data_IF_719040934383
#
_entry.id   IF_719040934383
#
_cell.length_a   1.000
_cell.length_b   1.000
_cell.length_c   1.000
_cell.angle_alpha   90.00
_cell.angle_beta   90.00
_cell.angle_gamma   90.00
#
_symmetry.space_group_name_H-M   'P 1'
#
loop_
_entity.id
_entity.type
_entity.pdbx_description
1 polymer ?
#
# COMPACT_ATOMS: atom_id res chain seq x y z
N UNK A 1 -8.67 -34.23 20.43
CA UNK A 1 -7.54 -33.02 19.84
C UNK A 1 -7.67 -31.81 21.04
N UNK A 2 -6.42 -31.53 21.50
CA UNK A 2 -6.13 -30.23 21.87
C UNK A 2 -6.53 -29.06 21.52
N UNK A 3 -7.31 -28.11 21.88
CA UNK A 3 -7.13 -26.79 21.14
C UNK A 3 -6.04 -26.45 21.07
N UNK A 4 -6.13 -26.06 19.94
CA UNK A 4 -4.65 -25.11 19.30
C UNK A 4 -4.76 -23.87 19.81
N UNK A 5 -4.07 -23.17 21.17
CA UNK A 5 -4.46 -21.98 20.90
C UNK A 5 -3.30 -21.37 20.56
N UNK A 6 -3.46 -20.09 19.88
CA UNK A 6 -2.27 -19.31 19.57
C UNK A 6 -2.28 -17.98 20.24
N UNK A 7 -1.37 -17.27 19.93
CA UNK A 7 -1.30 -16.08 20.46
C UNK A 7 -1.66 -14.83 19.45
N UNK A 8 -1.62 -15.19 18.19
CA UNK A 8 -1.97 -14.44 17.05
C UNK A 8 -2.36 -15.19 16.02
N UNK A 9 -3.18 -15.41 15.17
CA UNK A 9 -3.63 -15.44 13.97
C UNK A 9 -3.47 -15.08 13.11
N UNK A 10 -3.11 -14.48 11.94
CA UNK A 10 -2.92 -13.84 11.09
C UNK A 10 -3.53 -14.31 10.01
N UNK A 11 -5.08 -13.74 8.81
CA UNK A 11 -5.53 -14.42 8.22
C UNK A 11 -5.09 -13.21 6.60
N UNK A 12 -4.07 -14.13 6.38
CA UNK A 12 -3.43 -13.50 4.82
C UNK A 12 -2.09 -13.17 5.22
N UNK A 13 -1.01 -14.03 4.37
CA UNK A 13 0.38 -13.86 4.34
C UNK A 13 0.69 -12.90 3.02
N UNK A 14 0.43 -11.66 3.07
CA UNK A 14 0.91 -10.88 2.41
C UNK A 14 2.02 -9.69 3.60
N UNK A 15 2.20 -8.87 2.96
CA UNK A 15 2.93 -7.47 3.84
C UNK A 15 2.57 -7.55 4.86
N UNK A 16 1.26 -6.92 5.68
CA UNK A 16 0.84 -7.06 6.71
C UNK A 16 1.07 -8.12 7.61
N UNK A 17 0.60 -9.53 7.04
CA UNK A 17 0.42 -10.71 7.83
C UNK A 17 1.71 -11.51 8.45
N UNK A 18 2.60 -11.39 6.89
CA UNK A 18 4.22 -12.03 7.64
C UNK A 18 4.85 -11.16 8.12
N UNK A 19 4.78 -9.74 8.09
CA UNK A 19 5.29 -9.32 8.81
C UNK A 19 5.71 -9.22 10.53
N UNK A 20 3.74 -8.98 11.24
CA UNK A 20 3.75 -8.96 11.96
C UNK A 20 4.01 -10.12 12.71
N UNK A 21 3.67 -11.24 12.17
CA UNK A 21 3.96 -12.48 12.46
C UNK A 21 5.13 -12.96 12.59
N UNK A 22 6.41 -12.54 11.70
CA UNK A 22 7.60 -12.29 12.13
C UNK A 22 8.09 -11.61 13.56
N UNK A 23 8.13 -10.46 13.28
CA UNK A 23 7.73 -9.71 14.43
C UNK A 23 7.45 -10.20 15.84
N UNK A 24 6.33 -10.71 15.96
CA UNK A 24 5.74 -11.27 17.47
C UNK A 24 5.80 -12.89 17.59
N UNK A 25 6.59 -13.56 16.45
CA UNK A 25 7.13 -14.81 16.66
C UNK A 25 8.29 -14.56 17.46
N UNK A 26 9.34 -13.94 16.47
CA UNK A 26 10.97 -13.24 17.48
C UNK A 26 10.35 -12.92 18.74
N UNK A 27 9.72 -12.34 19.66
CA UNK A 27 9.02 -11.78 20.58
C UNK A 27 8.73 -12.83 21.14
N UNK A 28 8.61 -14.56 20.98
CA UNK A 28 8.02 -15.19 21.53
C UNK A 28 6.58 -16.36 21.77
N UNK A 29 6.25 -15.06 20.92
CA UNK A 29 4.73 -15.38 20.49
C UNK A 29 4.31 -16.63 20.16
N UNK A 30 3.59 -17.62 20.15
CA UNK A 30 2.80 -18.48 19.08
C UNK A 30 1.87 -18.10 18.03
N UNK A 31 2.43 -17.29 17.05
CA UNK A 31 1.72 -16.93 15.70
C UNK A 31 1.60 -17.92 14.73
N UNK A 32 0.15 -17.80 13.85
CA UNK A 32 -0.30 -18.69 12.85
C UNK A 32 -0.86 -17.95 11.68
N UNK A 33 -0.20 -18.15 10.18
CA UNK A 33 -0.64 -17.39 9.40
C UNK A 33 -1.03 -18.03 8.62
N UNK A 34 -2.35 -17.88 8.21
CA UNK A 34 -3.16 -18.85 6.96
C UNK A 34 -3.28 -17.73 5.58
N UNK A 35 -2.61 -18.32 4.90
CA UNK A 35 -2.78 -18.09 3.46
C UNK A 35 -3.37 -18.65 2.40
N UNK A 36 -4.18 -18.07 1.65
CA UNK A 36 -4.73 -19.17 0.42
C UNK A 36 -4.21 -19.20 -0.81
N UNK A 37 -3.24 -18.43 -1.16
CA UNK A 37 -2.46 -18.85 -2.19
C UNK A 37 -1.11 -19.69 -2.03
N UNK A 38 -1.03 -20.81 -2.31
CA UNK A 38 -0.11 -21.87 -2.55
C UNK A 38 1.74 -21.19 -3.37
N UNK A 39 1.08 -20.33 -4.16
CA UNK A 39 2.19 -19.75 -5.02
C UNK A 39 1.80 -18.23 -4.94
N UNK A 40 2.34 -17.25 -4.93
CA UNK A 40 2.37 -16.13 -4.80
C UNK A 40 2.29 -15.38 -6.43
N UNK A 41 1.45 -14.70 -6.93
CA UNK A 41 1.57 -14.18 -8.46
C UNK A 41 1.11 -12.65 -8.92
N UNK A 42 1.99 -12.53 -9.39
CA UNK A 42 1.79 -10.93 -9.97
C UNK A 42 0.18 -10.69 -10.60
N UNK A 43 -0.60 -9.51 -10.02
CA UNK A 43 -1.62 -9.05 -9.26
C UNK A 43 -1.83 -7.75 -9.59
N UNK A 44 -0.43 -6.89 -10.49
CA UNK A 44 -0.72 -5.95 -10.92
C UNK A 44 -0.82 -4.83 -9.54
N UNK A 45 -0.10 -5.40 -8.03
CA UNK A 45 -0.09 -4.28 -6.73
C UNK A 45 0.68 -3.48 -6.72
N UNK A 46 0.59 -2.17 -6.09
CA UNK A 46 2.05 -1.83 -5.52
C UNK A 46 3.38 -2.31 -5.31
N UNK A 47 4.02 -1.64 -5.86
CA UNK A 47 5.46 -2.23 -5.74
C UNK A 47 6.64 -1.02 -5.39
N UNK A 48 6.24 0.13 -4.95
CA UNK A 48 7.09 1.16 -4.33
C UNK A 48 6.20 1.62 -2.84
N UNK A 49 7.09 1.38 -2.19
CA UNK A 49 7.35 2.12 -0.68
C UNK A 49 8.19 3.50 -0.61
N UNK A 50 7.79 4.55 -0.23
CA UNK A 50 8.36 5.98 -0.04
C UNK A 50 8.97 5.77 1.21
N UNK A 51 9.99 7.16 1.45
CA UNK A 51 11.32 7.07 2.35
C UNK A 51 10.34 6.80 3.52
N UNK A 52 9.36 7.18 4.37
CA UNK A 52 8.46 6.95 5.27
C UNK A 52 8.11 5.82 5.84
N UNK A 53 7.68 4.91 4.66
CA UNK A 53 7.57 3.34 4.52
C UNK A 53 8.38 3.02 4.48
N UNK A 54 9.93 3.14 4.00
CA UNK A 54 10.67 2.45 4.50
C UNK A 54 11.49 2.29 5.80
N UNK A 55 11.32 3.56 6.59
CA UNK A 55 11.30 3.93 7.82
C UNK A 55 10.66 3.11 9.03
N UNK A 56 9.34 2.95 8.69
CA UNK A 56 8.52 1.57 9.26
C UNK A 56 8.94 0.51 8.87
N UNK A 57 9.32 -0.27 7.52
CA UNK A 57 9.60 -1.84 7.59
C UNK A 57 11.23 -1.70 7.63
N UNK A 58 11.90 -0.73 7.85
CA UNK A 58 13.41 -0.74 8.61
C UNK A 58 13.10 -1.15 10.57
N UNK A 59 12.40 -0.35 11.23
CA UNK A 59 11.95 -0.59 12.00
C UNK A 59 11.42 -1.97 12.50
N UNK A 60 10.69 -2.77 11.27
CA UNK A 60 9.86 -3.98 11.45
C UNK A 60 11.36 -4.72 11.21
N UNK A 61 12.71 -4.66 10.85
CA UNK A 61 13.42 -5.54 10.59
C UNK A 61 13.89 -6.42 9.71
N UNK A 62 13.00 -5.80 8.44
CA UNK A 62 12.14 -6.43 6.88
C UNK A 62 12.95 -5.60 5.99
N UNK A 63 13.46 -4.16 5.97
CA UNK A 63 13.91 -3.70 5.06
C UNK A 63 14.93 -4.19 4.23
N UNK A 64 15.56 -4.44 5.15
CA UNK A 64 17.36 -5.35 4.01
C UNK A 64 16.84 -6.57 3.67
N UNK A 65 16.17 -7.38 3.98
CA UNK A 65 15.32 -8.48 3.20
C UNK A 65 14.40 -8.04 2.00
N UNK A 66 14.07 -7.03 2.26
CA UNK A 66 13.19 -7.23 0.86
C UNK A 66 14.12 -6.81 -0.25
N UNK A 67 15.03 -5.47 0.25
CA UNK A 67 16.22 -4.68 -0.82
C UNK A 67 17.22 -5.98 -1.35
N UNK A 68 17.49 -6.77 -0.12
CA UNK A 68 18.67 -7.44 -0.86
C UNK A 68 17.77 -8.46 -1.84
N UNK A 69 16.56 -9.26 -1.57
CA UNK A 69 16.37 -10.34 -1.95
C UNK A 69 15.72 -10.16 -3.61
N UNK A 70 14.61 -9.21 -3.79
CA UNK A 70 13.81 -8.74 -4.51
C UNK A 70 13.12 -7.42 -4.81
N UNK A 71 14.04 -5.85 -4.24
CA UNK A 71 13.89 -4.60 -4.14
C UNK A 71 15.64 -4.18 -4.86
N UNK A 72 15.21 -2.91 -5.11
CA UNK A 72 15.59 -1.57 -4.88
C UNK A 72 15.60 -0.58 -4.79
N UNK A 73 16.81 0.13 -4.35
CA UNK A 73 16.59 1.47 -3.49
C UNK A 73 16.53 2.85 -4.38
N UNK A 74 15.63 3.67 -4.80
CA UNK A 74 15.23 4.74 -5.23
C UNK A 74 15.52 5.73 -4.70
N UNK A 75 16.86 6.19 -5.21
CA UNK A 75 17.40 7.45 -4.29
C UNK A 75 16.77 8.98 -4.68
N UNK A 76 16.00 8.53 -6.02
CA UNK A 76 15.64 9.89 -6.99
C UNK A 76 14.38 9.71 -7.13
N UNK A 77 13.26 11.13 -7.08
CA UNK A 77 12.06 10.84 -7.58
C UNK A 77 11.85 11.78 -8.59
N UNK A 78 10.82 11.75 -9.23
CA UNK A 78 10.81 12.72 -10.24
C UNK A 78 9.06 13.11 -10.44
N UNK A 79 8.25 14.36 -9.53
CA UNK A 79 7.08 14.33 -10.35
C UNK A 79 6.58 15.67 -10.63
N UNK A 80 7.68 16.15 -11.93
CA UNK A 80 7.18 17.27 -12.53
C UNK A 80 8.16 18.68 -12.43
N UNK A 81 8.95 18.56 -11.30
CA UNK A 81 9.49 19.54 -11.03
C UNK A 81 10.81 19.52 -11.11
N UNK A 82 11.25 18.59 -11.25
CA UNK A 82 12.36 18.47 -11.17
C UNK A 82 13.03 17.51 -10.47
N UNK A 83 14.08 16.60 -10.66
CA UNK A 83 14.66 15.19 -9.76
C UNK A 83 15.21 16.02 -8.59
N UNK A 84 14.22 15.03 -7.59
CA UNK A 84 14.48 15.17 -6.25
C UNK A 84 15.44 14.57 -5.33
N UNK A 85 16.87 14.32 -4.49
CA UNK A 85 17.17 13.29 -3.99
C UNK A 85 16.57 13.25 -2.71
N UNK A 86 15.70 12.07 -2.90
CA UNK A 86 14.74 11.51 -1.17
C UNK A 86 15.81 11.32 -0.35
N UNK A 87 16.70 10.85 -0.10
CA UNK A 87 17.70 10.63 1.12
C UNK A 87 17.50 12.14 2.04
N UNK A 88 18.36 13.44 1.52
CA UNK A 88 18.80 14.72 1.84
C UNK A 88 17.56 15.07 2.11
N UNK A 89 16.30 15.26 1.12
CA UNK A 89 15.03 16.35 1.18
C UNK A 89 14.11 15.88 2.16
N UNK A 90 14.24 14.53 2.55
CA UNK A 90 13.24 14.00 3.82
C UNK A 90 13.62 13.66 5.42
N UNK A 91 12.89 13.84 6.26
CA UNK A 91 12.91 13.70 7.22
C UNK A 91 13.59 12.22 7.79
N UNK A 92 13.32 11.13 7.01
CA UNK A 92 14.13 9.75 7.16
C UNK A 92 15.23 9.57 6.89
N UNK A 93 15.76 10.19 5.94
CA UNK A 93 17.12 10.30 5.58
C UNK A 93 17.32 8.79 4.97
N UNK A 94 16.17 8.50 4.05
CA UNK A 94 16.58 7.54 3.21
C UNK A 94 15.49 6.96 1.77
N UNK A 95 16.22 6.22 1.40
CA UNK A 95 15.45 6.36 -0.09
C UNK A 95 14.50 5.54 -0.38
N UNK A 96 13.41 5.65 -1.14
CA UNK A 96 12.23 5.24 -1.47
C UNK A 96 13.11 3.22 -1.44
N UNK A 97 11.91 2.46 -1.70
CA UNK A 97 12.06 1.23 -2.01
C UNK A 97 10.98 0.35 -3.01
N UNK A 98 11.40 0.03 -4.11
CA UNK A 98 10.75 -0.51 -5.36
C UNK A 98 11.15 -1.75 -5.08
N UNK A 99 9.85 -2.92 -5.85
CA UNK A 99 10.02 -4.20 -5.09
C UNK A 99 8.81 -5.27 -6.25
N UNK A 100 9.58 -6.28 -6.61
CA UNK A 100 8.89 -6.99 -7.19
C UNK A 100 7.73 -7.77 -5.78
N UNK A 101 6.56 -7.29 -5.99
CA UNK A 101 5.54 -7.81 -5.39
C UNK A 101 5.38 -9.18 -4.92
N UNK A 102 5.29 -9.87 -5.46
CA UNK A 102 5.21 -11.61 -5.41
C UNK A 102 6.11 -11.98 -4.65
N UNK A 103 7.49 -11.48 -5.22
CA UNK A 103 8.65 -11.83 -4.61
C UNK A 103 9.14 -11.43 -3.19
N UNK A 104 8.23 -10.17 -2.65
CA UNK A 104 8.73 -9.83 -1.55
C UNK A 104 7.48 -10.44 -0.59
N UNK A 105 6.44 -10.93 -1.13
CA UNK A 105 5.44 -11.90 -0.54
C UNK A 105 6.08 -13.21 -0.34
N UNK A 106 6.68 -13.70 -1.00
CA UNK A 106 7.88 -14.88 -0.56
C UNK A 106 8.82 -15.07 0.34
N UNK A 107 9.17 -13.65 0.45
CA UNK A 107 10.42 -12.76 1.41
C UNK A 107 10.39 -13.58 2.29
N UNK A 108 9.22 -12.77 2.91
CA UNK A 108 8.29 -12.14 3.97
C UNK A 108 7.59 -13.31 4.63
N UNK A 109 7.23 -14.19 3.77
CA UNK A 109 6.74 -15.54 4.36
C UNK A 109 7.80 -16.48 4.85
N UNK A 110 8.51 -16.94 4.18
CA UNK A 110 10.00 -17.37 4.81
C UNK A 110 10.51 -16.78 5.72
N UNK A 111 10.65 -15.23 5.70
CA UNK A 111 11.11 -14.69 7.16
C UNK A 111 10.35 -15.06 8.21
N UNK A 112 9.11 -15.23 8.18
CA UNK A 112 8.14 -15.36 9.16
C UNK A 112 7.94 -16.71 10.08
N UNK A 113 8.43 -17.90 8.86
CA UNK A 113 8.67 -18.96 8.99
C UNK A 113 10.48 -19.00 10.02
N UNK A 114 11.04 -18.56 9.33
CA UNK A 114 12.24 -18.50 10.67
C UNK A 114 12.49 -17.48 11.23
N UNK A 115 11.44 -16.88 11.66
CA UNK A 115 11.30 -15.97 13.06
C UNK A 115 10.62 -16.80 14.31
N UNK A 116 9.71 -18.00 13.57
CA UNK A 116 9.32 -19.15 14.47
C UNK A 116 7.81 -19.06 14.17
N UNK A 117 7.25 -18.65 13.06
CA UNK A 117 5.30 -18.73 13.04
C UNK A 117 5.79 -19.82 12.37
N UNK A 118 4.16 -20.14 12.68
CA UNK A 118 3.90 -21.42 12.18
C UNK A 118 3.21 -20.57 10.70
N UNK A 119 3.15 -21.59 9.20
CA UNK A 119 2.59 -20.71 7.84
C UNK A 119 1.58 -21.96 8.01
N UNK A 120 0.75 -21.59 7.11
CA UNK A 120 -0.14 -22.68 6.33
C UNK A 120 -0.55 -21.74 5.10
N UNK A 121 -0.31 -22.89 4.09
CA UNK A 121 -0.72 -22.02 2.23
C UNK A 121 -1.65 -22.83 1.69
N UNK A 122 -2.32 -22.49 0.94
CA UNK A 122 -3.60 -23.14 0.56
C UNK A 122 -4.13 -23.58 0.93
N UNK A 123 -4.50 -22.84 2.27
CA UNK A 123 -6.08 -22.92 3.30
C UNK A 123 -7.05 -22.00 2.95
N UNK A 124 -8.07 -21.96 2.99
CA UNK A 124 -9.02 -20.89 2.82
C UNK A 124 -9.97 -21.31 4.14
N UNK A 125 -9.90 -19.74 4.89
CA UNK A 125 -10.44 -19.49 6.17
C UNK A 125 -11.83 -19.08 5.19
N UNK A 126 -12.94 -19.44 6.30
CA UNK A 126 -14.12 -19.81 5.77
C UNK A 126 -15.20 -18.55 6.91
N UNK A 127 -14.39 -18.27 8.38
CA UNK A 127 -15.50 -17.70 8.85
C UNK A 127 -13.94 -17.59 10.29
N UNK A 128 -14.83 -16.22 11.31
CA UNK A 128 -13.95 -15.64 12.31
C UNK A 128 -15.64 -15.32 13.00
N UNK A 129 -15.31 -16.03 13.80
CA UNK A 129 -15.86 -15.67 15.27
C UNK A 129 -14.88 -14.64 16.01
N UNK A 130 -15.44 -13.76 16.33
CA UNK A 130 -15.22 -12.29 17.24
C UNK A 130 -15.07 -12.80 18.83
N UNK A 131 -14.53 -12.80 20.00
CA UNK A 131 -15.48 -12.31 21.15
C UNK A 131 -13.63 -12.29 21.86
N UNK A 132 -13.91 -12.42 23.18
CA UNK A 132 -12.78 -12.20 23.86
C UNK A 132 -11.76 -13.50 23.69
N UNK A 133 -11.80 -14.04 23.24
CA UNK A 133 -11.31 -15.56 22.36
C UNK A 133 -11.57 -15.70 21.23
N UNK A 134 -11.00 -15.13 19.82
CA UNK A 134 -11.75 -15.13 18.88
C UNK A 134 -11.16 -16.47 18.01
N UNK A 135 -12.03 -17.14 17.39
CA UNK A 135 -12.01 -18.40 16.39
C UNK A 135 -11.73 -17.73 14.74
N UNK A 136 -11.15 -18.63 14.56
CA UNK A 136 -10.89 -18.67 12.84
C UNK A 136 -11.17 -20.27 12.46
N UNK A 137 -12.39 -20.47 11.50
CA UNK A 137 -12.82 -21.44 10.51
C UNK A 137 -12.09 -21.46 9.27
N UNK A 138 -11.49 -22.40 8.64
CA UNK A 138 -10.65 -22.96 7.84
C UNK A 138 -10.98 -24.05 7.36
N UNK A 139 -10.85 -24.31 5.95
CA UNK A 139 -10.82 -25.57 5.14
C UNK A 139 -8.97 -25.80 4.94
N UNK A 140 -8.28 -26.78 5.17
CA UNK A 140 -7.05 -27.26 5.64
C UNK A 140 -6.77 -27.78 3.85
N UNK A 141 -5.53 -28.21 3.27
CA UNK A 141 -5.09 -28.29 2.11
C UNK A 141 -5.96 -29.26 1.63
N UNK A 142 -6.56 -30.70 2.71
CA UNK A 142 -7.26 -31.41 2.11
C UNK A 142 -8.80 -31.08 1.71
N UNK A 143 -9.26 -29.84 2.32
CA UNK A 143 -10.39 -29.52 2.04
C UNK A 143 -11.29 -30.00 3.30
N UNK A 144 -10.65 -30.27 4.65
CA UNK A 144 -11.30 -30.69 6.05
C UNK A 144 -11.35 -29.10 6.75
N UNK A 145 -12.48 -29.21 7.31
CA UNK A 145 -12.63 -28.29 8.45
C UNK A 145 -12.19 -27.86 9.67
N UNK A 146 -11.63 -26.98 9.71
CA UNK A 146 -10.51 -27.04 11.17
C UNK A 146 -11.18 -25.55 11.88
N UNK A 147 -10.60 -25.57 12.91
CA UNK A 147 -10.75 -24.40 13.80
C UNK A 147 -9.73 -23.97 14.69
N UNK A 148 -9.41 -23.16 14.93
CA UNK A 148 -8.19 -22.27 15.98
C UNK A 148 -8.83 -21.30 16.51
N UNK A 149 -8.31 -21.07 18.14
CA UNK A 149 -8.35 -20.18 18.58
C UNK A 149 -7.79 -19.65 19.11
N UNK A 150 -7.74 -18.10 19.14
CA UNK A 150 -6.42 -16.81 19.74
C UNK A 150 -6.73 -16.09 20.23
N UNK A 151 -5.42 -15.39 21.22
CA UNK A 151 -5.53 -14.37 21.81
C UNK A 151 -5.84 -12.81 21.27
N UNK A 152 -5.99 -12.74 19.64
CA UNK A 152 -5.79 -12.34 18.31
C UNK A 152 -5.97 -12.43 17.18
N UNK A 153 -6.97 -12.42 16.96
CA UNK A 153 -7.37 -12.54 15.23
C UNK A 153 -6.78 -10.84 14.51
N UNK A 154 -5.54 -11.40 13.32
CA UNK A 154 -5.58 -10.43 12.55
C UNK A 154 -5.87 -10.15 11.12
N UNK A 155 -6.90 -9.41 10.64
CA UNK A 155 -7.12 -9.93 9.06
C UNK A 155 -6.19 -8.74 8.43
N UNK A 156 -5.43 -9.42 7.59
CA UNK A 156 -4.71 -8.89 6.18
C UNK A 156 -4.83 -9.52 5.00
N UNK A 157 -5.76 -10.08 5.03
CA UNK A 157 -6.58 -10.18 4.05
C UNK A 157 -7.07 -9.38 2.74
N UNK A 158 -6.58 -8.70 2.96
CA UNK A 158 -6.55 -7.46 1.55
C UNK A 158 -7.67 -6.86 1.06
N UNK A 159 -7.81 -5.54 0.19
CA UNK A 159 -9.07 -4.94 -0.18
C UNK A 159 -10.16 -5.60 -0.19
N UNK A 160 -10.11 -6.41 -0.49
CA UNK A 160 -11.80 -7.25 -0.81
C UNK A 160 -12.24 -8.21 0.42
N UNK A 161 -11.43 -7.88 1.73
CA UNK A 161 -11.26 -8.83 2.55
C UNK A 161 -12.66 -9.25 3.09
N UNK A 162 -12.63 -10.75 3.49
CA UNK A 162 -14.05 -11.22 4.11
C UNK A 162 -14.12 -11.67 5.70
N UNK A 163 -12.67 -11.24 5.97
CA UNK A 163 -12.73 -10.89 7.76
C UNK A 163 -13.26 -10.12 8.57
N UNK A 164 -13.35 -8.87 7.69
CA UNK A 164 -13.68 -7.53 7.95
C UNK A 164 -15.08 -8.03 7.80
N UNK A 165 -15.82 -8.24 7.14
CA UNK A 165 -16.99 -8.78 7.17
C UNK A 165 -17.84 -10.07 7.88
N UNK A 166 -16.82 -10.99 8.54
CA UNK A 166 -17.35 -11.52 9.20
C UNK A 166 -16.96 -10.90 10.57
N UNK A 167 -16.10 -10.09 10.97
CA UNK A 167 -16.11 -9.42 12.35
C UNK A 167 -16.96 -8.39 12.26
N UNK A 168 -18.14 -7.79 11.72
CA UNK A 168 -18.72 -7.52 11.78
C UNK A 168 -18.45 -5.81 11.62
N UNK A 169 -17.56 -5.16 10.81
CA UNK A 169 -16.85 -3.91 10.87
C UNK A 169 -17.93 -3.07 9.79
N UNK A 170 -18.40 -1.96 9.68
CA UNK A 170 -18.52 -1.02 8.84
C UNK A 170 -17.62 -0.55 7.84
N UNK A 171 -17.66 -0.73 6.49
CA UNK A 171 -17.14 0.10 5.66
C UNK A 171 -17.96 1.47 5.64
N UNK A 172 -16.74 2.82 5.05
CA UNK A 172 -17.19 3.90 4.76
C UNK A 172 -16.57 3.72 3.16
N UNK A 173 -16.86 4.62 2.16
CA UNK A 173 -16.41 4.29 1.10
C UNK A 173 -16.42 5.86 0.52
N UNK A 174 -15.38 6.08 -0.15
CA UNK A 174 -15.31 7.52 -1.23
C UNK A 174 -14.90 7.00 -2.80
N UNK A 175 -15.84 6.63 -3.72
CA UNK A 175 -15.81 5.82 -4.47
C UNK A 175 -15.18 7.13 -5.82
N UNK A 176 -14.13 6.81 -6.59
CA UNK A 176 -13.48 7.76 -7.76
C UNK A 176 -13.80 6.99 -8.99
N UNK A 177 -14.25 8.33 -9.93
CA UNK A 177 -14.37 7.83 -11.34
C UNK A 177 -12.79 7.37 -11.88
N UNK A 178 -11.66 7.09 -11.48
CA UNK A 178 -10.66 6.79 -12.31
C UNK A 178 -10.27 5.14 -11.96
N UNK A 179 -9.46 4.48 -12.90
CA UNK A 179 -8.79 3.30 -13.02
C UNK A 179 -7.19 3.53 -12.79
N UNK A 180 -6.74 2.11 -12.24
CA UNK A 180 -5.13 2.65 -12.40
C UNK A 180 -4.71 1.11 -12.90
N UNK A 181 -4.45 1.04 -14.38
CA UNK A 181 -3.64 0.26 -14.87
C UNK A 181 -2.01 -0.30 -14.97
N UNK A 182 -1.65 -1.23 -14.72
CA UNK A 182 -0.15 -1.70 -14.28
C UNK A 182 0.42 -2.38 -14.91
N UNK A 183 1.61 -2.85 -15.98
CA UNK A 183 2.09 -3.44 -16.68
C UNK A 183 3.40 -3.47 -15.87
N UNK A 184 4.31 -5.02 -16.10
CA UNK A 184 5.57 -4.89 -15.37
C UNK A 184 6.41 -4.87 -17.11
N UNK A 185 7.34 -4.10 -17.03
CA UNK A 185 8.22 -3.93 -18.40
C UNK A 185 10.01 -3.93 -18.01
N UNK A 186 10.25 -4.74 -19.33
CA UNK A 186 12.11 -5.00 -19.05
C UNK A 186 12.38 -4.01 -20.65
N UNK A 187 13.68 -3.38 -20.80
CA UNK A 187 14.32 -2.66 -21.80
C UNK A 187 13.87 -1.22 -21.51
N UNK A 188 13.43 -0.72 -20.05
CA UNK A 188 13.01 0.35 -20.07
C UNK A 188 14.19 1.54 -20.21
N UNK A 189 14.45 2.54 -20.77
CA UNK A 189 15.93 3.23 -20.74
C UNK A 189 16.05 4.03 -19.44
N UNK A 190 15.12 3.94 -18.61
CA UNK A 190 15.06 5.02 -17.25
C UNK A 190 16.77 4.44 -15.92
N UNK A 191 16.61 5.37 -15.24
CA UNK A 191 17.60 5.50 -13.93
C UNK A 191 16.88 4.18 -13.35
N UNK A 192 17.45 3.30 -12.79
CA UNK A 192 17.02 2.22 -11.92
C UNK A 192 16.75 2.84 -10.54
N UNK A 193 17.68 3.84 -9.98
CA UNK A 193 17.63 4.25 -8.87
C UNK A 193 16.53 5.58 -8.70
N UNK A 194 15.43 5.71 -9.71
CA UNK A 194 14.81 6.86 -10.09
C UNK A 194 13.49 5.94 -10.01
N UNK A 195 12.34 6.67 -9.31
CA UNK A 195 10.83 6.65 -9.50
C UNK A 195 9.78 8.09 -9.95
N UNK A 196 9.24 7.35 -10.73
CA UNK A 196 8.15 8.69 -11.38
C UNK A 196 6.82 8.47 -10.92
N UNK A 197 6.24 9.39 -10.56
CA UNK A 197 4.97 10.14 -10.48
C UNK A 197 4.76 11.17 -11.54
N UNK A 198 4.03 11.45 -12.45
CA UNK A 198 3.64 12.47 -13.44
C UNK A 198 2.62 12.66 -13.43
N UNK A 199 1.58 13.96 -13.34
CA UNK A 199 0.74 14.04 -13.29
C UNK A 199 0.34 15.02 -14.78
N UNK A 200 -1.04 14.29 -15.29
CA UNK A 200 -1.42 15.02 -16.13
C UNK A 200 -2.28 15.99 -16.31
N UNK A 201 -2.78 16.84 -15.43
CA UNK A 201 -3.96 17.68 -15.26
C UNK A 201 -4.96 18.02 -16.33
N UNK A 202 -4.43 18.47 -17.62
CA UNK A 202 -5.42 18.59 -18.25
C UNK A 202 -6.05 17.81 -19.09
N UNK A 203 -5.47 16.43 -18.94
CA UNK A 203 -6.20 15.46 -19.39
C UNK A 203 -6.90 14.33 -18.29
N UNK A 204 -6.67 14.59 -16.57
CA UNK A 204 -7.17 14.08 -15.71
C UNK A 204 -6.42 12.69 -15.16
N UNK A 205 -4.99 12.73 -15.92
CA UNK A 205 -4.21 10.90 -15.90
C UNK A 205 -3.08 11.41 -15.00
N UNK A 206 -2.43 9.76 -14.98
CA UNK A 206 -0.87 10.25 -14.65
C UNK A 206 -0.14 9.11 -14.58
N UNK A 207 0.92 9.36 -15.35
CA UNK A 207 1.82 7.83 -15.12
C UNK A 207 2.75 7.73 -14.11
N UNK A 208 2.69 7.04 -13.43
CA UNK A 208 4.11 6.34 -12.18
C UNK A 208 4.83 4.97 -13.18
N UNK A 209 6.38 5.02 -12.83
CA UNK A 209 7.04 4.26 -13.02
C UNK A 209 8.19 3.70 -11.64
N UNK A 210 8.38 2.77 -11.57
CA UNK A 210 9.18 2.19 -10.81
C UNK A 210 9.71 1.16 -10.84
N UNK A 211 11.39 1.24 -10.36
CA UNK A 211 12.18 0.40 -10.81
C UNK A 211 11.89 -0.51 -9.72
N UNK A 212 11.73 -2.09 -10.08
CA UNK A 212 11.92 -3.41 -9.04
C UNK A 212 12.86 -4.27 -9.08
N UNK A 213 13.55 -3.97 -9.54
CA UNK A 213 15.40 -4.63 -9.37
C UNK A 213 15.38 -5.27 -10.91
N UNK A 214 16.29 -5.83 -11.24
CA UNK A 214 17.08 -6.47 -12.10
C UNK A 214 16.85 -6.12 -13.92
N UNK A 215 16.50 -4.79 -13.80
CA UNK A 215 16.23 -3.69 -14.91
C UNK A 215 14.90 -4.10 -15.38
N UNK A 216 14.09 -3.97 -14.29
CA UNK A 216 12.86 -4.05 -14.70
C UNK A 216 12.23 -2.68 -13.91
N UNK A 217 10.90 -2.29 -14.59
CA UNK A 217 10.39 -1.64 -14.00
C UNK A 217 8.60 -1.76 -14.12
N UNK A 218 7.82 -1.58 -13.06
CA UNK A 218 6.44 -1.70 -13.28
C UNK A 218 5.83 0.15 -13.63
N UNK A 219 5.21 0.10 -14.97
CA UNK A 219 4.55 1.10 -15.06
C UNK A 219 3.16 1.49 -14.60
N UNK A 220 2.53 2.32 -14.46
CA UNK A 220 1.26 2.48 -14.08
C UNK A 220 0.77 3.51 -14.87
N UNK A 221 -0.86 3.58 -15.19
CA UNK A 221 -1.12 4.62 -15.71
C UNK A 221 -2.69 4.93 -14.82
N UNK A 222 -3.15 6.05 -14.74
CA UNK A 222 -4.25 6.49 -14.08
C UNK A 222 -4.72 7.54 -15.00
N UNK A 223 -6.35 6.72 -15.37
CA UNK A 223 -7.39 7.56 -16.31
C UNK A 223 -9.05 7.28 -15.68
N UNK A 224 -9.49 8.40 -16.41
CA UNK A 224 -10.76 9.08 -15.86
C UNK A 224 -11.77 7.69 -17.27
N UNK A 225 -12.69 7.02 -15.98
CA UNK A 225 -14.06 6.07 -16.96
C UNK A 225 -14.67 6.80 -17.71
N UNK A 226 -14.16 7.59 -18.49
CA UNK A 226 -15.53 8.08 -20.12
C UNK A 226 -15.39 7.19 -20.59
N UNK A 227 -15.22 6.23 -20.52
CA UNK A 227 -16.07 5.29 -21.83
C UNK A 227 -15.84 3.69 -21.65
N UNK A 228 -15.92 3.68 -20.22
CA UNK A 228 -16.05 1.81 -20.30
C UNK A 228 -15.11 1.17 -20.34
N UNK A 229 -13.97 1.50 -21.53
CA UNK A 229 -12.63 1.09 -21.35
C UNK A 229 -12.00 1.17 -20.79
N UNK A 230 -11.50 -0.59 -20.34
CA UNK A 230 -10.25 -1.08 -18.95
C UNK A 230 -8.96 -1.48 -20.35
N UNK A 231 -7.91 -0.83 -19.54
CA UNK A 231 -6.63 -1.10 -20.25
C UNK A 231 -6.37 -2.24 -18.96
N UNK A 232 -6.55 -3.62 -19.73
CA UNK A 232 -6.47 -5.03 -19.27
C UNK A 232 -6.22 -6.21 -20.63
N UNK A 233 -5.50 -6.78 -20.28
CA UNK A 233 -5.65 -7.98 -21.57
C UNK A 233 -4.33 -7.52 -22.43
N UNK A 234 -3.70 -8.70 -23.38
CA UNK A 234 -2.82 -8.15 -24.01
C UNK A 234 -2.94 -6.99 -25.27
N UNK A 235 -4.32 -7.31 -25.98
CA UNK A 235 -4.91 -6.23 -26.83
C UNK A 235 -4.74 -5.21 -26.51
N UNK A 236 -4.72 -4.79 -25.25
CA UNK A 236 -4.61 -3.28 -24.75
C UNK A 236 -3.05 -2.67 -24.64
N UNK A 237 -1.88 -3.37 -24.80
CA UNK A 237 -0.76 -3.25 -24.71
C UNK A 237 -0.35 -2.04 -25.16
N UNK A 238 -1.02 -1.95 -26.06
CA UNK A 238 -0.39 -0.82 -27.18
C UNK A 238 -0.91 0.64 -26.79
N UNK A 239 -2.11 0.60 -26.72
CA UNK A 239 -2.97 1.69 -26.00
C UNK A 239 -2.06 1.92 -24.21
N UNK A 240 -1.86 1.10 -23.74
CA UNK A 240 -1.71 1.43 -22.19
C UNK A 240 -0.07 2.66 -22.85
N UNK A 241 0.81 1.51 -23.61
CA UNK A 241 2.17 2.45 -24.03
C UNK A 241 1.86 3.70 -24.36
N UNK A 242 0.93 3.46 -25.08
CA UNK A 242 0.12 5.25 -25.85
C UNK A 242 0.19 5.98 -24.48
N UNK A 243 -0.55 5.56 -23.51
CA UNK A 243 -1.14 6.43 -22.96
C UNK A 243 0.10 6.68 -21.29
N UNK A 244 0.86 6.13 -21.07
CA UNK A 244 2.01 5.82 -20.73
C UNK A 244 2.77 7.26 -21.37
N UNK A 245 3.03 7.43 -22.40
CA UNK A 245 4.24 8.35 -23.11
C UNK A 245 3.71 9.66 -22.99
N UNK A 246 2.25 9.64 -22.74
CA UNK A 246 2.17 11.35 -22.11
C UNK A 246 2.18 11.72 -21.97
N UNK A 247 3.36 11.52 -20.81
CA UNK A 247 4.00 12.00 -19.79
C UNK A 247 5.29 12.06 -20.90
N UNK A 248 5.36 13.45 -21.29
CA UNK A 248 6.40 13.83 -22.16
C UNK A 248 8.00 13.36 -21.71
N UNK A 249 8.34 13.45 -19.95
CA UNK A 249 9.29 13.39 -19.61
C UNK A 249 10.14 11.53 -19.86
N UNK A 250 9.01 10.91 -19.81
CA UNK A 250 9.58 9.27 -19.73
C UNK A 250 9.03 8.84 -21.16
N UNK A 251 8.47 9.54 -21.92
CA UNK A 251 8.47 9.18 -23.10
C UNK A 251 9.32 8.08 -24.38
N UNK A 252 10.44 8.59 -23.87
CA UNK A 252 11.36 7.72 -25.29
C UNK A 252 12.01 6.82 -23.40
N UNK A 253 11.75 6.69 -22.86
CA UNK A 253 12.44 5.51 -22.46
C UNK A 253 11.46 3.87 -22.44
N UNK A 254 10.43 4.37 -23.07
CA UNK A 254 9.44 3.23 -23.93
C UNK A 254 9.78 2.52 -25.15
N UNK A 255 10.92 3.19 -25.83
CA UNK A 255 11.29 2.71 -27.04
C UNK A 255 11.76 0.80 -26.93
N UNK A 256 12.06 0.47 -26.13
CA UNK A 256 12.77 -0.87 -26.52
C UNK A 256 11.94 -1.18 -25.03
N UNK A 257 11.36 -0.97 -24.54
CA UNK A 257 10.24 -1.77 -23.56
C UNK A 257 9.90 -2.78 -24.36
N UNK A 258 9.82 -3.54 -23.55
CA UNK A 258 8.69 -5.05 -23.03
C UNK A 258 7.99 -5.69 -22.51
N UNK A 259 6.53 -6.01 -22.57
CA UNK A 259 6.06 -6.68 -21.63
C UNK A 259 6.48 -7.88 -20.88
N UNK A 260 6.44 -8.11 -19.85
CA UNK A 260 6.74 -9.41 -19.20
C UNK A 260 5.97 -9.86 -17.86
N UNK A 261 4.68 -9.15 -17.87
CA UNK A 261 3.99 -9.69 -17.16
C UNK A 261 2.53 -9.35 -17.45
N UNK A 262 1.36 -9.12 -16.55
CA UNK A 262 -0.04 -9.45 -17.56
C UNK A 262 -0.48 -7.51 -16.96
N UNK A 263 -1.16 -7.07 -18.24
CA UNK A 263 -1.65 -5.59 -18.05
C UNK A 263 -3.26 -6.15 -17.24
N UNK A 264 -3.13 -5.31 -16.44
CA UNK A 264 -4.31 -5.40 -15.47
C UNK A 264 -5.06 -4.44 -14.93
N UNK A 265 -6.01 -3.82 -14.85
CA UNK A 265 -6.83 -2.29 -14.17
C UNK A 265 -7.26 -2.84 -12.99
N UNK A 266 -7.41 -1.66 -11.90
CA UNK A 266 -8.42 -1.94 -11.07
C UNK A 266 -9.17 -0.11 -10.36
N UNK A 267 -10.27 -0.36 -10.35
CA UNK A 267 -11.02 0.81 -9.98
C UNK A 267 -10.10 1.47 -8.72
N UNK A 268 -10.25 2.87 -8.92
CA UNK A 268 -9.57 3.43 -7.57
C UNK A 268 -10.56 3.87 -6.79
N UNK A 269 -10.53 4.34 -5.41
CA UNK A 269 -11.26 4.79 -4.43
C UNK A 269 -11.11 4.06 -3.27
N UNK A 270 -11.54 5.07 -2.35
CA UNK A 270 -10.75 5.10 -0.88
C UNK A 270 -12.07 4.79 -0.11
N UNK A 271 -11.84 3.20 0.60
CA UNK A 271 -12.41 3.33 1.74
C UNK A 271 -11.52 2.77 2.86
N UNK A 272 -12.63 2.59 4.25
CA UNK A 272 -12.01 2.70 5.18
C UNK A 272 -12.66 2.11 6.58
N UNK A 273 -12.73 1.59 7.61
CA UNK A 273 -13.14 1.37 8.63
C UNK A 273 -12.59 2.24 9.74
N UNK A 274 -13.54 3.02 10.50
CA UNK A 274 -12.89 3.51 11.71
C UNK A 274 -12.82 2.96 12.99
N UNK A 275 -12.60 2.89 13.52
CA UNK A 275 -11.31 2.24 14.82
C UNK A 275 -11.27 0.59 14.24
N UNK A 276 -10.37 0.46 13.63
CA UNK A 276 -9.88 -1.17 12.96
C UNK A 276 -9.66 -1.92 13.89
N UNK A 277 -9.88 -2.44 15.23
CA UNK A 277 -10.21 -3.39 16.04
C UNK A 277 -11.49 -3.38 16.53
N UNK A 278 -12.06 -4.69 17.00
CA UNK A 278 -13.03 -5.08 17.79
C UNK A 278 -13.11 -6.33 18.17
N UNK A 279 -13.77 -6.43 19.62
CA UNK A 279 -13.98 -8.12 20.25
C UNK A 279 -12.95 -9.28 19.37
N UNK A 280 -11.37 -8.43 19.79
CA UNK A 280 -10.48 -9.52 19.76
C UNK A 280 -9.81 -9.66 18.17
N UNK A 281 -10.91 -8.83 17.18
CA UNK A 281 -10.02 -8.67 15.88
C UNK A 281 -9.70 -7.32 15.61
N UNK A 282 -8.47 -7.16 15.16
CA UNK A 282 -7.69 -6.18 14.43
C UNK A 282 -7.87 -6.02 13.30
N UNK A 283 -7.77 -5.27 12.41
CA UNK A 283 -7.72 -4.99 10.70
C UNK A 283 -6.14 -4.33 10.31
N UNK A 284 -5.30 -4.75 9.68
CA UNK A 284 -4.35 -4.57 9.00
C UNK A 284 -3.95 -4.11 7.38
N UNK A 285 -3.57 -2.84 7.04
CA UNK A 285 -3.29 -2.92 5.54
C UNK A 285 -4.84 -2.74 5.18
N UNK A 286 -4.70 -3.11 3.85
CA UNK A 286 -6.40 -2.36 2.91
C UNK A 286 -7.09 -3.30 3.13
N UNK A 287 -7.13 -4.51 4.64
CA UNK A 287 -8.23 -4.94 5.28
C UNK A 287 -8.86 -3.42 5.92
N UNK A 288 -8.27 -2.80 6.43
CA UNK A 288 -8.72 -1.62 7.74
C UNK A 288 -8.93 -0.64 6.27
N UNK A 289 -7.80 -0.06 5.66
CA UNK A 289 -8.57 1.39 4.90
C UNK A 289 -7.11 1.24 4.00
N UNK A 290 -7.67 1.39 2.22
CA UNK A 290 -7.06 1.95 1.29
C UNK A 290 -6.88 3.25 1.25
N UNK A 291 -5.83 3.68 0.62
CA UNK A 291 -5.54 5.10 0.05
C UNK A 291 -5.95 5.18 -1.43
N UNK A 292 -5.36 6.04 -2.37
CA UNK A 292 -5.84 6.21 -3.62
C UNK A 292 -4.28 5.64 -4.15
N UNK A 293 -4.87 5.06 -4.95
CA UNK A 293 -3.08 4.00 -5.30
C UNK A 293 -2.62 4.68 -6.28
N UNK A 294 -3.34 6.39 -6.88
CA UNK A 294 -1.92 7.47 -7.88
C UNK A 294 -1.06 7.96 -6.55
N UNK A 295 -1.36 8.04 -5.48
CA UNK A 295 -0.57 8.66 -4.58
C UNK A 295 0.49 7.59 -3.85
N UNK A 296 0.45 6.61 -4.21
CA UNK A 296 1.36 5.52 -3.53
C UNK A 296 1.29 5.08 -1.83
N UNK A 297 0.62 5.08 -0.91
CA UNK A 297 0.77 5.56 0.33
C UNK A 297 0.09 3.79 0.79
N UNK A 298 -0.42 2.88 0.08
CA UNK A 298 -0.56 1.50 0.66
C UNK A 298 0.54 0.73 1.74
N UNK A 299 1.46 0.57 0.76
CA UNK A 299 2.07 0.15 1.47
C UNK A 299 2.97 0.46 2.54
N UNK A 300 3.07 1.75 2.55
CA UNK A 300 3.83 2.33 4.21
C UNK A 300 2.89 2.39 4.97
N UNK A 301 1.65 2.48 4.41
CA UNK A 301 0.34 2.70 5.58
C UNK A 301 -0.10 0.98 6.13
N UNK A 302 0.23 0.05 5.60
CA UNK A 302 0.37 -1.10 5.92
C UNK A 302 1.75 -1.74 7.35
N UNK A 303 2.97 -0.94 6.51
CA UNK A 303 3.77 -1.08 7.33
C UNK A 303 3.76 -0.26 8.92
N UNK A 304 3.19 0.93 8.47
CA UNK A 304 3.21 1.65 10.10
C UNK A 304 2.02 0.64 11.04
N UNK A 305 0.60 0.16 10.23
CA UNK A 305 -0.07 -0.52 11.13
C UNK A 305 0.28 -1.82 11.70
N UNK A 306 1.43 -2.68 11.07
CA UNK A 306 2.29 -3.62 11.42
C UNK A 306 3.07 -2.85 13.32
N UNK A 307 4.07 -1.81 12.70
CA UNK A 307 4.48 -1.51 14.20
C UNK A 307 3.66 -1.11 14.89
N UNK A 308 2.47 -0.18 14.81
CA UNK A 308 1.99 0.23 16.18
C UNK A 308 1.11 -0.93 16.74
N UNK A 309 0.64 -1.46 16.01
CA UNK A 309 -0.01 -2.93 16.47
C UNK A 309 1.20 -3.60 17.29
N UNK A 310 2.04 -3.84 17.20
CA UNK A 310 3.18 -4.70 17.29
C UNK A 310 4.05 -3.93 18.38
N UNK A 311 4.12 -2.74 18.42
CA UNK A 311 4.41 -1.89 19.80
C UNK A 311 3.38 -1.76 21.09
N UNK A 312 2.41 -1.65 20.73
CA UNK A 312 0.84 -1.61 21.37
C UNK A 312 1.19 -2.88 21.98
N UNK A 313 0.61 -4.10 21.35
CA UNK A 313 0.84 -5.33 22.60
C UNK A 313 2.01 -5.69 22.83
N UNK A 314 3.27 -5.51 22.35
CA UNK A 314 4.44 -5.67 23.37
C UNK A 314 4.45 -4.51 25.02
N UNK A 315 4.06 -3.63 24.60
CA UNK A 315 3.77 -2.26 25.52
C UNK A 315 2.88 -3.28 27.09
N UNK A 316 1.82 -3.78 26.47
CA UNK A 316 0.54 -4.12 27.29
C UNK A 316 0.27 -5.66 26.87
N UNK A 317 -0.25 -5.79 28.51
CA UNK A 317 -0.43 -7.43 28.58
C UNK A 317 -2.10 -7.61 28.31
N UNK A 318 -2.75 -6.21 28.65
CA UNK A 318 -4.08 -6.04 28.29
C UNK A 318 -4.46 -5.76 26.51
N UNK A 319 -4.39 -6.92 25.79
CA UNK A 319 -4.41 -7.09 24.23
C UNK A 319 -5.41 -6.18 24.00
N UNK A 320 -6.91 -6.11 24.61
CA UNK A 320 -8.18 -5.41 24.51
C UNK A 320 -7.74 -3.86 24.02
N UNK A 321 -7.38 -3.65 25.58
CA UNK A 321 -6.60 -2.14 25.27
C UNK A 321 -5.96 -1.46 24.65
N UNK A 322 -4.38 -2.68 23.79
CA UNK A 322 -3.63 -2.35 23.00
C UNK A 322 -4.59 -2.61 21.70
N UNK A 323 -5.21 -3.32 21.23
CA UNK A 323 -6.41 -3.31 20.25
C UNK A 323 -6.87 -1.71 20.05
N UNK A 324 -7.36 -1.27 20.86
CA UNK A 324 -8.19 -0.07 21.03
C UNK A 324 -6.93 0.85 20.60
N UNK A 325 -6.14 1.08 21.50
CA UNK A 325 -4.83 1.90 21.19
C UNK A 325 -4.33 2.16 19.94
N UNK A 326 -4.11 0.56 18.96
CA UNK A 326 -3.91 0.52 17.68
C UNK A 326 -4.70 1.43 16.99
N UNK A 327 -5.98 1.37 16.98
CA UNK A 327 -7.25 1.39 15.63
C UNK A 327 -7.22 2.89 16.78
N UNK A 328 -7.18 3.80 17.60
CA UNK A 328 -6.90 5.21 17.99
C UNK A 328 -5.43 5.50 16.88
N UNK A 329 -4.45 5.33 17.29
CA UNK A 329 -3.90 5.74 16.41
C UNK A 329 -3.75 5.43 14.75
N UNK A 330 -4.49 4.43 14.50
CA UNK A 330 -4.70 3.93 13.01
C UNK A 330 -5.48 5.25 12.44
N UNK A 331 -7.03 5.63 13.27
CA UNK A 331 -7.74 6.44 12.52
C UNK A 331 -6.69 7.58 12.52
N UNK A 332 -5.67 8.45 13.13
CA UNK A 332 -5.39 9.53 13.06
C UNK A 332 -4.25 9.79 11.91
N UNK A 333 -3.36 8.86 11.20
CA UNK A 333 -2.65 8.93 10.54
C UNK A 333 -3.41 8.48 9.55
N UNK A 334 -4.15 7.64 9.11
CA UNK A 334 -5.15 7.05 8.27
C UNK A 334 -5.62 8.44 7.46
N UNK A 335 -6.55 9.54 8.46
CA UNK A 335 -7.62 10.76 8.54
C UNK A 335 -6.15 11.82 7.50
N UNK A 336 -4.81 12.09 8.10
CA UNK A 336 -4.35 12.65 7.41
C UNK A 336 -3.85 12.05 6.08
N UNK A 337 -3.45 11.15 5.57
CA UNK A 337 -3.20 10.44 4.63
C UNK A 337 -4.79 10.74 3.53
N UNK A 338 -5.78 10.35 4.15
CA UNK A 338 -6.67 10.65 3.21
C UNK A 338 -6.92 11.63 2.82
N UNK A 339 -6.55 12.98 4.00
CA UNK A 339 -7.06 14.14 3.65
C UNK A 339 -6.27 14.86 2.44
N UNK A 340 -5.06 14.77 2.56
CA UNK A 340 -3.71 15.17 1.27
C UNK A 340 -4.20 14.43 -0.14
N UNK A 341 -4.03 13.19 0.23
CA UNK A 341 -4.72 12.76 -0.86
C UNK A 341 -5.74 13.22 -2.03
N UNK A 342 -7.05 13.48 -0.83
CA UNK A 342 -8.35 14.26 -1.55
C UNK A 342 -7.40 15.80 -2.19
N UNK A 343 -6.73 16.30 -1.37
CA UNK A 343 -6.36 18.07 -1.88
C UNK A 343 -5.22 17.24 -2.99
N UNK A 344 -4.60 16.35 -3.19
CA UNK A 344 -3.77 16.43 -4.42
C UNK A 344 -4.40 15.92 -5.92
N UNK A 345 -5.32 14.94 -5.54
CA UNK A 345 -6.61 14.77 -6.67
C UNK A 345 -7.21 16.14 -7.02
N UNK A 346 -8.06 16.44 -6.49
CA UNK A 346 -8.59 17.89 -6.79
C UNK A 346 -7.25 18.99 -7.76
N UNK A 347 -5.92 18.74 -7.10
CA UNK A 347 -5.53 19.82 -8.02
C UNK A 347 -4.84 19.12 -9.16
N UNK A 348 -4.90 17.44 -8.90
CA UNK A 348 -3.59 17.19 -10.02
C UNK A 348 -5.09 15.65 -11.17
N UNK A 349 -5.21 15.54 -10.16
CA UNK A 349 -6.44 14.33 -11.54
C UNK A 349 -7.87 14.95 -11.82
N UNK A 350 -8.19 15.84 -10.67
CA UNK A 350 -9.95 16.41 -11.15
C UNK A 350 -9.92 17.49 -12.35
N UNK A 351 -10.83 17.32 -13.11
CA UNK A 351 -11.20 17.53 -14.22
C UNK A 351 -13.09 18.89 -14.33
N UNK A 352 -12.91 19.79 -14.98
CA UNK A 352 -14.12 20.75 -14.73
C UNK A 352 -13.48 22.33 -14.78
N UNK A 353 -14.25 23.19 -14.96
CA UNK A 353 -14.10 24.51 -14.67
C UNK A 353 -13.71 24.64 -13.54
N UNK A 354 -14.15 24.60 -12.33
CA UNK A 354 -13.98 24.21 -10.99
C UNK A 354 -12.43 24.11 -10.53
N UNK A 355 -11.95 22.49 -11.08
CA UNK A 355 -10.93 22.52 -10.75
C UNK A 355 -9.18 23.26 -12.13
N UNK A 356 -10.08 23.49 -13.27
CA UNK A 356 -8.95 24.44 -13.87
C UNK A 356 -8.69 25.93 -13.35
N UNK A 357 -9.80 26.46 -12.46
CA UNK A 357 -9.51 27.63 -11.40
C UNK A 357 -8.82 27.48 -10.33
N UNK A 358 -9.18 26.28 -9.59
CA UNK A 358 -8.03 25.95 -8.57
C UNK A 358 -6.58 25.82 -8.82
N UNK A 359 -6.43 24.51 -9.93
CA UNK A 359 -4.70 25.01 -11.04
C UNK A 359 -4.50 26.52 -11.35
N UNK A 360 -5.60 26.83 -12.36
CA UNK A 360 -4.92 28.79 -12.71
C UNK A 360 -4.12 29.70 -11.40
N UNK A 361 -4.99 28.99 -10.35
CA UNK A 361 -4.59 30.10 -8.70
C UNK A 361 -3.24 29.09 -8.27
N UNK A 362 -3.21 27.83 -8.15
CA UNK A 362 -2.13 27.31 -7.43
C UNK A 362 -1.05 27.11 -7.92
N UNK A 363 -1.06 26.65 -9.75
CA UNK A 363 -0.15 26.13 -10.18
C UNK A 363 1.21 27.03 -9.90
N UNK A 364 0.90 28.87 -10.59
CA UNK A 364 1.68 29.56 -11.05
C UNK A 364 2.52 29.68 -9.41
N UNK A 365 1.95 29.85 -8.22
CA UNK A 365 2.49 29.78 -6.92
C UNK A 365 3.44 28.75 -6.74
N UNK A 366 3.10 27.46 -6.84
CA UNK A 366 4.25 26.46 -6.11
C UNK A 366 5.70 26.53 -7.52
N UNK A 367 5.00 26.84 -8.93
CA UNK A 367 6.41 26.57 -9.83
C UNK A 367 7.33 27.56 -8.86
N UNK A 368 6.70 28.68 -8.62
CA UNK A 368 7.75 29.70 -7.70
C UNK A 368 8.41 29.40 -6.39
N UNK A 369 7.48 28.28 -5.92
CA UNK A 369 7.64 27.55 -4.69
C UNK A 369 7.55 26.45 -4.43
N UNK A 370 8.09 25.30 -4.64
CA UNK A 370 8.00 24.04 -4.70
C UNK A 370 7.34 23.59 -3.06
N UNK A 371 7.85 24.22 -2.03
CA UNK A 371 7.57 23.63 -0.48
C UNK A 371 6.05 24.12 -0.77
N UNK A 372 5.36 24.82 -1.29
CA UNK A 372 3.61 24.94 -1.23
C UNK A 372 2.81 23.48 -1.34
N UNK A 373 3.81 22.68 -2.15
CA UNK A 373 3.01 21.29 -1.86
C UNK A 373 3.39 20.56 -0.53
N UNK A 374 2.35 20.03 0.02
CA UNK A 374 2.58 19.17 1.44
C UNK A 374 3.13 18.04 1.32
N UNK A 375 4.06 17.49 1.78
CA UNK A 375 5.34 16.78 1.89
C UNK A 375 4.80 15.58 2.32
N UNK A 376 3.64 14.93 2.16
CA UNK A 376 2.97 13.61 3.13
C UNK A 376 3.09 12.82 2.32
N UNK A 377 3.12 12.77 0.71
CA UNK A 377 3.89 11.44 0.02
C UNK A 377 5.01 10.87 0.45
N UNK A 378 6.09 12.02 0.41
CA UNK A 378 7.41 11.00 1.19
C UNK A 378 7.72 11.16 2.83
N UNK A 379 7.08 12.45 2.72
CA UNK A 379 7.94 12.41 4.76
C UNK A 379 6.56 11.97 5.52
N UNK A 380 5.61 11.70 5.23
CA UNK A 380 4.76 10.93 6.20
C UNK A 380 3.88 11.38 6.85
N UNK A 381 2.77 10.89 7.66
CA UNK A 381 1.52 11.51 7.64
C UNK A 381 1.70 12.03 9.21
N UNK A 382 2.94 12.65 9.71
CA UNK A 382 3.01 13.06 11.21
C UNK A 382 3.11 14.73 10.82
N UNK A 383 3.49 14.96 9.64
CA UNK A 383 3.22 16.58 9.01
C UNK A 383 2.07 16.97 9.02
N UNK A 384 2.56 18.23 9.70
CA UNK A 384 0.72 19.12 9.98
C UNK A 384 -0.22 19.27 8.44
N UNK A 385 -1.22 19.06 8.86
CA UNK A 385 -2.26 18.65 7.31
C UNK A 385 -3.48 19.79 7.75
N UNK A 386 -3.13 20.94 8.92
CA UNK A 386 -4.53 22.40 9.25
C UNK A 386 -4.80 22.73 7.38
N UNK A 387 -5.75 23.65 8.22
CA UNK A 387 -6.09 24.39 7.09
C UNK A 387 -5.41 25.41 6.54
N UNK A 388 -4.26 26.14 7.11
CA UNK A 388 -3.36 26.95 6.83
C UNK A 388 -2.58 26.25 5.87
N UNK A 389 -2.42 24.72 6.06
CA UNK A 389 -1.35 24.38 4.97
C UNK A 389 -2.13 23.56 3.47
N UNK A 390 -3.72 23.42 3.82
CA UNK A 390 -4.60 23.43 2.98
C UNK A 390 -4.35 24.62 1.85
N UNK A 391 -4.73 25.93 2.47
CA UNK A 391 -4.92 26.99 1.82
C UNK A 391 -3.68 27.93 1.35
N UNK A 392 -2.72 27.63 1.73
CA UNK A 392 -1.08 27.62 1.37
C UNK A 392 -1.34 26.76 0.11
N UNK A 393 -1.43 25.91 0.06
CA UNK A 393 -1.39 24.72 -1.03
C UNK A 393 -2.06 25.26 -2.49
N UNK A 394 -3.19 25.72 -1.91
CA UNK A 394 -4.18 25.80 -3.07
C UNK A 394 -3.91 27.00 -3.62
N UNK A 395 -3.17 28.25 -2.90
CA UNK A 395 -2.97 29.57 -3.34
C UNK A 395 -3.78 30.69 -2.67
N UNK A 396 -4.52 30.18 -1.43
CA UNK A 396 -5.80 30.90 -1.13
C UNK A 396 -5.19 31.74 -0.03
N UNK A 397 -4.00 31.51 0.60
CA UNK A 397 -3.26 32.62 0.96
C UNK A 397 -1.46 32.54 0.91
#
# INVERSE_FOLDING_TARGET
>A
MGESHYDIVTVGGGLGGCSLAKVMAEHGKRVLVLEREQNFRDRVRGEFMTPWGVAEVRSLGIYELIRDNCGIDAQTSQLGFGPRDLPSTTPQQLPGLGFSHPEMQEVLLDAAKNGGAEVRRGVTVTGIKPGATPAVTFLDENGDDQEVNARLVVAADGRTSSARKWAGFEVKESPQPFYFAGLLLKGVAAPEDEVYLLFLPHVGACTAMTPVGRGRFRTYVAYGDSEGMRLQGEHNISNFLADARRAELVADYFHKAEPIGPLASFRCGDFWVEHPFKDGVALVGDAGSTSDPAFGQGLATTARDVRVLRDSLLANDDWDAAGHAFATEHDRYSQVIRRVSQWFRSLFLEQGVDADARRARAMPLIAQDETRVPDHLFSGPDLASDDSVRRRFFGES
#
